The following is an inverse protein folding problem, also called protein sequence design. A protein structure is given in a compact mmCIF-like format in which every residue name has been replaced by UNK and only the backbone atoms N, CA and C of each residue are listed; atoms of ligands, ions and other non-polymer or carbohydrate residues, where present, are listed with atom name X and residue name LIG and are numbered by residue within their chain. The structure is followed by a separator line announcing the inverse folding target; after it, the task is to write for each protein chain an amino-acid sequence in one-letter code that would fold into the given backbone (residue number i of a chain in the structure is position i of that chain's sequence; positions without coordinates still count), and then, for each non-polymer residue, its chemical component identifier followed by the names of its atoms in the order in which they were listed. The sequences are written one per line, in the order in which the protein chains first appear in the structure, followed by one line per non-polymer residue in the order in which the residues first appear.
data_IF_911960326438
#
_entry.id   IF_911960326438
#
_cell.length_a   1.000
_cell.length_b   1.000
_cell.length_c   1.000
_cell.angle_alpha   90.00
_cell.angle_beta   90.00
_cell.angle_gamma   90.00
#
_symmetry.space_group_name_H-M   'P 1'
#
loop_
_entity.id
_entity.type
_entity.pdbx_description
1 polymer ?
#
# COMPACT_ATOMS: atom_id res chain seq x y z
N UNK A 1 -5.12 -4.50 19.52
CA UNK A 1 -5.38 -5.32 18.69
C UNK A 1 -4.51 -4.93 17.89
N UNK A 2 -3.17 -5.87 17.42
CA UNK A 2 -2.53 -5.82 16.20
C UNK A 2 -3.48 -6.26 14.60
N UNK A 3 -3.64 -5.92 13.75
CA UNK A 3 -3.81 -6.77 12.63
C UNK A 3 -2.72 -7.63 11.94
N UNK A 4 -3.01 -8.77 11.41
CA UNK A 4 -2.29 -9.54 10.54
C UNK A 4 -2.22 -8.95 9.13
N UNK A 5 -0.76 -9.16 8.26
CA UNK A 5 -0.50 -8.88 7.39
C UNK A 5 -2.25 -8.83 6.47
N UNK A 6 -2.58 -10.21 6.21
CA UNK A 6 -3.51 -10.66 5.78
C UNK A 6 -4.78 -10.05 5.98
N UNK A 7 -5.34 -9.81 7.40
CA UNK A 7 -6.37 -9.01 8.15
C UNK A 7 -6.26 -7.70 7.46
N UNK A 8 -5.10 -6.68 7.19
CA UNK A 8 -5.03 -5.64 6.74
C UNK A 8 -5.07 -5.63 5.42
N UNK A 9 -5.06 -6.43 4.75
CA UNK A 9 -5.15 -7.03 3.24
C UNK A 9 -6.79 -6.94 3.30
N UNK A 10 -7.52 -7.42 3.92
CA UNK A 10 -9.01 -8.07 3.63
C UNK A 10 -9.41 -6.79 4.36
N UNK A 11 -8.82 -5.97 4.68
CA UNK A 11 -9.90 -4.61 4.86
C UNK A 11 -10.43 -3.83 3.56
N UNK A 12 -9.51 -3.84 2.67
CA UNK A 12 -9.81 -3.66 1.25
C UNK A 12 -9.79 -4.52 0.52
N UNK A 13 -10.69 -5.31 0.91
CA UNK A 13 -10.92 -6.93 0.15
C UNK A 13 -9.86 -7.50 -1.06
N UNK A 14 -9.02 -7.47 -0.63
CA UNK A 14 -7.58 -7.70 -1.00
C UNK A 14 -7.63 -9.34 -0.25
N UNK A 15 -5.99 -10.37 -0.69
CA UNK A 15 -5.68 -10.88 0.06
C UNK A 15 -4.40 -11.27 -0.57
N UNK A 16 -3.28 -11.06 0.22
CA UNK A 16 -1.54 -11.31 -0.18
C UNK A 16 -1.39 -12.80 -0.61
N UNK A 17 -0.60 -12.87 -1.74
CA UNK A 17 -0.04 -14.21 -2.08
C UNK A 17 0.75 -15.14 -1.11
N UNK A 18 1.43 -14.15 -0.59
CA UNK A 18 2.00 -14.29 0.94
C UNK A 18 1.52 -13.98 2.06
N UNK A 19 0.95 -14.88 2.80
CA UNK A 19 0.67 -14.09 4.37
C UNK A 19 1.62 -13.78 5.24
N UNK A 20 2.84 -13.63 4.97
CA UNK A 20 3.68 -12.80 5.86
C UNK A 20 4.60 -11.92 5.63
N UNK A 21 4.96 -12.17 3.81
CA UNK A 21 5.51 -11.18 3.21
C UNK A 21 5.26 -10.18 2.20
N UNK A 22 3.75 -10.76 1.57
CA UNK A 22 3.25 -10.26 0.79
C UNK A 22 3.35 -8.53 0.53
N UNK A 23 3.72 -8.39 -0.70
CA UNK A 23 3.79 -6.93 -0.88
C UNK A 23 2.90 -6.15 -1.41
N UNK A 24 2.15 -6.90 -2.30
CA UNK A 24 0.61 -6.32 -2.87
C UNK A 24 -0.60 -7.72 -3.55
N UNK A 25 -1.58 -7.18 -3.79
CA UNK A 25 -2.49 -7.45 -4.43
C UNK A 25 -3.65 -6.80 -4.55
N UNK A 26 -4.16 -7.43 -5.38
CA UNK A 26 -5.52 -6.45 -5.93
C UNK A 26 -6.84 -6.58 -5.40
N UNK A 27 -7.45 -5.84 -5.58
CA UNK A 27 -8.77 -5.70 -4.06
C UNK A 27 -9.96 -6.28 -5.20
N UNK A 28 -10.87 -6.67 -4.62
CA UNK A 28 -12.22 -6.65 -5.76
C UNK A 28 -12.68 -5.66 -6.66
N UNK A 29 -12.77 -4.38 -5.68
CA UNK A 29 -13.09 -3.05 -6.52
C UNK A 29 -12.32 -2.56 -7.13
N UNK A 30 -10.98 -3.51 -7.92
CA UNK A 30 -9.95 -3.19 -8.58
C UNK A 30 -8.94 -2.20 -7.98
N UNK A 31 -8.73 -1.98 -7.18
CA UNK A 31 -7.66 -1.17 -6.75
C UNK A 31 -6.62 -2.02 -6.07
N UNK A 32 -5.57 -1.45 -6.38
CA UNK A 32 -4.07 -2.11 -5.86
C UNK A 32 -3.94 -1.69 -4.50
N UNK A 33 -3.69 -2.63 -3.04
CA UNK A 33 -3.18 -2.21 -2.18
C UNK A 33 -1.38 -3.15 -2.16
N UNK A 34 -1.21 -1.63 -1.40
CA UNK A 34 0.42 -2.06 -1.18
C UNK A 34 0.73 -2.25 0.67
N UNK A 35 1.60 -2.91 0.53
CA UNK A 35 2.12 -3.21 1.63
C UNK A 35 3.54 -2.44 2.05
N UNK A 36 2.60 -0.93 2.58
CA UNK A 36 4.39 0.05 2.65
C UNK A 36 5.10 -0.24 4.08
N UNK A 37 6.17 0.21 3.95
CA UNK A 37 7.63 -0.20 5.04
C UNK A 37 7.27 1.62 5.92
N UNK A 38 7.00 1.83 6.73
CA UNK A 38 6.87 3.03 7.80
C UNK A 38 7.91 4.31 7.18
N UNK A 39 9.01 3.39 7.55
CA UNK A 39 9.78 4.26 6.80
C UNK A 39 10.53 4.86 5.73
N UNK A 40 9.85 4.69 4.43
CA UNK A 40 9.68 5.27 3.24
C UNK A 40 8.91 6.46 2.72
N UNK A 41 8.20 7.04 3.85
CA UNK A 41 7.33 7.72 3.40
C UNK A 41 8.16 9.24 3.48
N UNK A 42 7.73 10.07 2.34
CA UNK A 42 7.67 11.31 2.17
C UNK A 42 6.70 12.49 2.19
N UNK A 43 7.23 13.82 2.40
CA UNK A 43 5.97 14.58 2.44
C UNK A 43 6.10 15.70 1.24
N UNK A 44 6.36 15.86 -0.15
CA UNK A 44 6.76 16.19 -1.46
C UNK A 44 6.07 17.83 -0.83
N UNK A 45 5.06 17.81 -0.88
CA UNK A 45 3.92 18.99 -0.67
C UNK A 45 2.96 18.49 0.50
N UNK A 46 2.48 19.74 0.80
CA UNK A 46 1.19 19.80 1.65
C UNK A 46 0.07 18.75 1.40
N UNK A 47 -0.37 18.12 2.18
CA UNK A 47 -1.50 17.20 1.40
C UNK A 47 -0.92 15.83 1.11
N UNK A 48 0.14 16.28 0.72
CA UNK A 48 0.57 14.39 0.33
C UNK A 48 1.30 13.61 0.74
N UNK A 49 1.21 12.90 0.97
CA UNK A 49 2.12 11.64 1.11
C UNK A 49 2.53 10.56 0.63
N UNK A 50 3.79 10.78 0.39
CA UNK A 50 4.92 9.86 -1.03
C UNK A 50 5.33 8.63 -0.12
N UNK A 51 4.82 7.44 -1.15
CA UNK A 51 5.87 6.03 -0.54
C UNK A 51 6.80 5.75 -1.58
N UNK A 52 8.14 5.67 -1.74
CA UNK A 52 9.03 5.52 -2.56
C UNK A 52 9.97 4.75 -1.91
N UNK A 53 9.95 3.54 -3.43
CA UNK A 53 10.92 2.51 -2.75
C UNK A 53 11.07 1.44 -4.68
N UNK A 54 11.76 0.79 -3.66
CA UNK A 54 12.63 0.20 -4.95
C UNK A 54 12.19 -1.70 -5.09
N UNK A 55 12.07 -2.07 -5.83
CA UNK A 55 11.70 -3.48 -6.09
C UNK A 55 13.00 -4.43 -5.58
N UNK A 56 14.53 -3.70 -5.86
CA UNK A 56 15.72 -4.39 -5.34
C UNK A 56 15.83 -4.19 -4.00
N UNK A 57 14.97 -3.54 -3.00
CA UNK A 57 15.38 -3.17 -1.55
C UNK A 57 14.73 -4.46 -0.98
N UNK A 58 13.43 -4.86 -1.77
CA UNK A 58 12.43 -5.80 -1.14
C UNK A 58 13.22 -6.61 -0.47
N UNK A 59 12.76 -7.23 0.82
CA UNK A 59 13.33 -8.25 1.51
C UNK A 59 11.84 -9.68 1.19
N UNK A 60 11.89 -10.00 0.37
CA UNK A 60 10.71 -11.00 0.48
C UNK A 60 11.57 -11.81 -1.03
N UNK A 61 10.50 -13.09 -1.22
CA UNK A 61 10.59 -13.81 -2.62
C UNK A 61 10.47 -13.21 -3.88
N UNK A 62 11.27 -13.75 -4.84
CA UNK A 62 11.77 -12.97 -6.17
C UNK A 62 10.27 -12.87 -6.49
N UNK A 63 9.53 -14.13 -6.48
CA UNK A 63 8.02 -14.19 -6.84
C UNK A 63 6.99 -12.97 -6.46
N UNK A 64 7.30 -12.87 -5.14
CA UNK A 64 6.36 -11.68 -4.50
C UNK A 64 6.88 -10.49 -4.82
N UNK A 65 8.34 -10.08 -5.54
CA UNK A 65 9.10 -8.97 -5.99
C UNK A 65 8.39 -8.62 -7.42
N UNK A 66 8.36 -9.90 -8.01
CA UNK A 66 8.00 -9.85 -9.51
C UNK A 66 5.88 -9.58 -9.68
N UNK A 67 5.19 -9.97 -8.90
CA UNK A 67 4.30 -9.42 -8.87
C UNK A 67 4.03 -8.02 -8.40
N UNK A 68 4.85 -7.77 -7.33
CA UNK A 68 4.66 -6.31 -6.93
C UNK A 68 4.97 -5.51 -8.31
N UNK A 69 5.81 -5.75 -9.10
CA UNK A 69 6.17 -5.63 -10.20
C UNK A 69 5.04 -5.02 -11.23
N UNK A 70 4.71 -6.15 -11.60
CA UNK A 70 3.16 -6.42 -12.45
C UNK A 70 1.79 -5.57 -12.32
N UNK A 71 1.85 -5.42 -10.90
CA UNK A 71 0.43 -4.83 -10.10
C UNK A 71 1.29 -3.35 -10.36
N UNK A 72 2.12 -2.84 -10.29
CA UNK A 72 2.38 -1.31 -10.38
C UNK A 72 2.60 -1.06 -11.92
N UNK A 73 2.49 -2.22 -12.70
CA UNK A 73 2.69 -1.39 -14.01
C UNK A 73 1.40 -1.59 -14.62
N UNK A 74 0.73 -2.65 -13.89
CA UNK A 74 -1.18 -2.48 -14.17
C UNK A 74 -1.69 -1.02 -13.70
N UNK A 75 -1.20 -0.87 -12.23
CA UNK A 75 -1.88 0.43 -11.57
C UNK A 75 -1.23 1.93 -12.34
N UNK A 76 -0.29 1.95 -13.31
CA UNK A 76 0.12 2.79 -13.52
C UNK A 76 -0.33 2.99 -15.00
N UNK A 77 -0.42 2.25 -15.58
CA UNK A 77 -0.84 2.23 -16.86
C UNK A 77 -2.51 2.38 -16.77
N UNK A 78 -3.23 1.80 -15.91
CA UNK A 78 -4.75 1.71 -16.10
C UNK A 78 -5.25 3.10 -15.17
N UNK A 79 -4.09 3.70 -14.23
CA UNK A 79 -4.58 4.80 -13.81
C UNK A 79 -5.39 4.05 -12.32
N UNK A 80 -5.16 3.09 -11.43
CA UNK A 80 -5.61 2.56 -10.63
C UNK A 80 -5.61 3.01 -9.51
N UNK A 81 -6.64 3.54 -8.99
CA UNK A 81 -6.85 3.78 -7.07
C UNK A 81 -5.80 2.84 -6.27
N UNK A 82 -4.58 3.43 -5.35
CA UNK A 82 -3.53 2.42 -4.44
C UNK A 82 -4.82 2.77 -3.23
N UNK A 83 -4.40 1.25 -2.22
CA UNK A 83 -4.22 1.34 -0.87
C UNK A 83 -3.59 1.38 -0.12
N UNK A 84 -3.58 1.25 0.71
CA UNK A 84 -2.04 1.21 1.67
C UNK A 84 -2.21 0.55 3.08
N UNK A 85 -1.91 -0.57 3.68
CA UNK A 85 -1.16 -1.09 4.42
C UNK A 85 -0.10 -0.89 5.17
N UNK A 86 0.39 -0.55 6.18
CA UNK A 86 1.43 0.27 6.71
C UNK A 86 1.94 -0.56 7.53
N UNK A 87 3.33 -0.90 7.74
CA UNK A 87 3.90 -1.93 8.26
C UNK A 87 5.16 -0.83 8.84
N UNK A 88 4.79 -0.97 10.65
CA UNK A 88 5.98 -0.69 11.26
C UNK A 88 6.20 -1.52 12.18
N UNK A 89 7.64 -1.50 12.25
CA UNK A 89 8.62 -2.06 13.20
C UNK A 89 9.29 -1.19 14.22
N UNK A 90 9.14 -2.42 15.45
CA UNK A 90 9.31 -1.20 16.58
C UNK A 90 10.33 -2.20 17.65
N UNK A 91 11.34 -1.74 18.25
CA UNK A 91 12.61 -2.46 18.83
C UNK A 91 11.62 -2.86 19.91
N UNK A 92 11.75 -3.68 20.96
CA UNK A 92 11.12 -4.16 21.83
C UNK A 92 12.16 -4.61 22.68
N UNK A 93 11.89 -4.41 24.51
CA UNK A 93 13.03 -4.30 25.62
C UNK A 93 14.12 -5.69 25.26
N UNK A 94 13.43 -6.53 25.10
CA UNK A 94 13.91 -7.97 25.15
C UNK A 94 14.79 -8.49 24.08
N UNK A 95 15.16 -7.52 23.28
CA UNK A 95 15.77 -7.12 21.81
C UNK A 95 14.55 -7.67 20.37
N UNK A 96 15.32 -7.32 19.87
CA UNK A 96 14.65 -7.99 17.95
C UNK A 96 13.59 -6.89 18.13
N UNK A 97 13.06 -7.07 17.41
CA UNK A 97 11.45 -6.26 16.66
C UNK A 97 10.50 -6.38 16.77
N UNK A 98 9.71 -5.92 16.67
CA UNK A 98 8.20 -6.21 16.67
C UNK A 98 7.49 -5.84 15.35
N UNK A 99 6.75 -6.59 14.65
CA UNK A 99 6.34 -5.47 13.33
C UNK A 99 4.63 -6.09 14.05
N UNK A 100 4.19 -4.59 13.50
CA UNK A 100 2.42 -4.68 13.46
C UNK A 100 1.71 -3.57 11.98
N UNK A 101 0.71 -4.10 11.62
CA UNK A 101 0.51 -3.27 10.41
C UNK A 101 -0.90 -2.86 10.88
N UNK A 102 -1.30 -1.66 9.76
CA UNK A 102 -2.34 -0.80 10.01
C UNK A 102 -2.63 -0.36 8.87
N UNK A 103 -3.94 0.10 8.74
CA UNK A 103 -4.60 0.20 7.34
C UNK A 103 -4.84 2.03 7.38
N UNK A 104 -4.96 2.71 6.54
CA UNK A 104 -5.39 4.26 6.04
C UNK A 104 -6.29 3.91 5.33
N UNK A 105 -7.43 3.78 5.68
CA UNK A 105 -8.54 3.63 4.90
C UNK A 105 -9.10 5.17 4.28
N UNK A 106 -8.38 6.43 4.97
CA UNK A 106 -9.20 7.82 4.92
C UNK A 106 -8.00 8.41 3.41
N UNK A 107 -6.63 7.66 3.20
CA UNK A 107 -5.91 7.78 2.39
C UNK A 107 -6.26 7.01 0.61
N UNK A 108 -6.05 7.57 -0.73
CA UNK A 108 -6.13 7.31 -1.75
C UNK A 108 -5.03 7.76 -2.39
N UNK A 109 -4.69 6.45 -3.45
CA UNK A 109 -3.20 6.85 -3.90
C UNK A 109 -2.93 6.72 -5.45
N UNK A 110 -2.25 7.02 -6.50
CA UNK A 110 -1.73 6.64 -7.29
C UNK A 110 -0.35 6.43 -7.87
N UNK A 111 0.09 5.37 -8.85
CA UNK A 111 1.11 5.36 -8.86
C UNK A 111 1.93 6.44 -9.57
N UNK A 112 2.76 7.33 -9.36
CA UNK A 112 3.01 8.34 -9.87
C UNK A 112 4.51 8.35 -10.63
N UNK A 113 5.02 7.13 -10.94
CA UNK A 113 6.36 6.59 -11.55
C UNK A 113 6.90 5.13 -11.19
N UNK A 114 6.93 4.70 -11.86
CA UNK A 114 7.59 2.96 -11.62
C UNK A 114 8.38 3.15 -13.66
N UNK A 115 9.30 2.77 -13.26
CA UNK A 115 10.61 2.40 -14.24
C UNK A 115 10.73 1.10 -14.31
N UNK A 116 10.68 0.44 -13.39
CA UNK A 116 10.75 -1.62 -13.87
C UNK A 116 11.44 -1.56 -12.36
N UNK A 117 12.07 -0.37 -11.44
CA UNK A 117 12.26 -1.31 -9.88
C UNK A 117 11.95 -0.26 -9.23
N UNK A 118 12.43 1.21 -9.13
CA UNK A 118 11.99 2.68 -8.24
C UNK A 118 10.32 2.99 -9.25
N UNK A 119 9.53 2.99 -7.37
CA UNK A 119 8.50 3.60 -7.78
C UNK A 119 8.41 4.30 -7.14
N UNK A 120 7.24 5.13 -7.18
CA UNK A 120 6.46 6.35 -6.55
C UNK A 120 5.10 6.43 -6.69
N UNK A 121 4.47 6.41 -5.05
CA UNK A 121 2.80 6.65 -5.44
C UNK A 121 2.64 7.51 -3.97
N UNK A 122 2.04 8.24 -4.84
CA UNK A 122 1.51 9.70 -4.11
C UNK A 122 -0.05 9.64 -3.16
N UNK A 123 -0.10 9.37 -2.07
CA UNK A 123 -1.45 9.37 -1.87
C UNK A 123 -2.14 10.53 -0.68
N UNK A 124 -3.10 11.10 -0.97
CA UNK A 124 -3.99 12.24 -0.60
C UNK A 124 -5.18 11.76 0.26
N UNK A 125 -5.95 12.89 1.43
CA UNK A 125 -6.84 12.21 1.76
C UNK A 125 -7.88 12.13 0.92
N UNK A 126 -8.37 11.24 0.93
CA UNK A 126 -9.87 10.36 -0.04
C UNK A 126 -10.97 11.48 0.75
N UNK A 127 -11.01 12.53 0.04
CA UNK A 127 -12.41 13.22 0.55
C UNK A 127 -13.32 12.36 0.61
N UNK A 128 -14.16 12.68 1.36
CA UNK A 128 -15.18 11.91 1.73
C UNK A 128 -16.27 12.79 0.74
N UNK A 129 -16.27 11.72 -0.28
CA UNK A 129 -17.59 12.75 -1.03
C UNK A 129 -18.37 12.42 -0.49
N UNK A 130 -19.06 13.99 0.16
CA UNK A 130 -20.04 14.11 0.82
C UNK A 130 -20.76 12.63 0.09
N UNK A 131 -20.92 12.07 1.36
CA UNK A 131 -21.40 10.57 1.20
C UNK A 131 -22.86 11.33 0.36
N UNK A 132 -22.99 12.22 0.36
CA UNK A 132 -24.57 12.60 -0.15
C UNK A 132 -24.34 12.96 -1.79
N UNK A 133 -23.05 12.58 -2.01
CA UNK A 133 -22.38 13.18 -3.58
C UNK A 133 -22.93 11.44 -3.48
N UNK A 134 -21.64 10.78 -3.00
CA UNK A 134 -21.69 9.38 -3.29
C UNK A 134 -22.68 8.90 -3.43
N UNK A 135 -23.83 8.92 -2.53
CA UNK A 135 -24.80 8.91 -2.47
C UNK A 135 -25.88 8.66 -3.81
N UNK A 136 -25.65 9.54 -4.23
CA UNK A 136 -25.85 9.87 -4.85
C UNK A 136 -25.68 9.97 -6.21
N UNK A 137 -25.44 9.63 -6.09
CA UNK A 137 -25.56 9.50 -6.51
C UNK A 137 -25.90 8.74 -7.02
N UNK A 138 -26.21 9.06 -6.80
CA UNK A 138 -26.51 8.79 -6.76
C UNK A 138 -26.06 8.26 -6.80
#
# INVERSE_FOLDING_TARGET
MNLSLSDAFARFGAKPSNRLRGLSAMATDGALVLNCSQEQFGHPSRGVLRYEDKLSRQSTTARDTELLGRHLTLARDGALPVRMVVCSRTAIKAGGRSTSWHTRPDLIGKVAQFDGDHFVVDFVRELAIPAAISARRK
#
